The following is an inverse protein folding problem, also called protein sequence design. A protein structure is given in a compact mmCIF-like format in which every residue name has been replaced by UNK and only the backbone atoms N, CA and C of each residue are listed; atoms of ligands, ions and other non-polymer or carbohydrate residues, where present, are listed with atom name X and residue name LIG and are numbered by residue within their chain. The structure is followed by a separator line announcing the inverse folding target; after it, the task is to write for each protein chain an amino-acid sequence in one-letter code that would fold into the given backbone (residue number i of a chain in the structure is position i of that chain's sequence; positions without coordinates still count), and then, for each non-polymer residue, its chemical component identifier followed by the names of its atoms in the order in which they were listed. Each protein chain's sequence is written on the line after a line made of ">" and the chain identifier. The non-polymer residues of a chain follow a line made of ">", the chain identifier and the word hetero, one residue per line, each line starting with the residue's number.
data_IF_778106956522
#
_entry.id   IF_778106956522
#
_cell.length_a   1.000
_cell.length_b   1.000
_cell.length_c   1.000
_cell.angle_alpha   90.00
_cell.angle_beta   90.00
_cell.angle_gamma   90.00
#
_symmetry.space_group_name_H-M   'P 1'
#
loop_
_entity.id
_entity.type
_entity.pdbx_description
1 polymer ?
#
# COMPACT_ATOMS: atom_id res chain seq x y z
N UNK A 1 -1.85 10.52 -5.87
CA UNK A 1 -3.17 10.94 -5.41
C UNK A 1 -3.78 12.81 -5.29
N UNK A 2 -2.62 13.30 -4.50
CA UNK A 2 -2.65 14.68 -4.21
C UNK A 2 -3.19 15.68 -5.58
N UNK A 3 -3.00 14.92 -6.89
CA UNK A 3 -3.61 16.29 -7.72
C UNK A 3 -5.01 16.24 -8.03
N UNK A 4 -5.77 14.56 -7.43
CA UNK A 4 -7.29 14.43 -7.29
C UNK A 4 -7.93 15.09 -6.09
N UNK A 5 -7.40 15.32 -5.13
CA UNK A 5 -7.69 15.94 -3.73
C UNK A 5 -8.00 17.89 -3.98
N UNK A 6 -6.50 18.04 -5.20
CA UNK A 6 -6.52 19.64 -5.39
C UNK A 6 -7.85 19.71 -6.60
N UNK A 7 -8.30 18.87 -7.26
CA UNK A 7 -9.20 19.03 -8.65
C UNK A 7 -10.60 18.81 -7.78
N UNK A 8 -10.74 18.01 -6.55
CA UNK A 8 -11.98 17.68 -5.43
C UNK A 8 -12.24 19.39 -5.14
N UNK A 9 -11.23 19.75 -4.77
CA UNK A 9 -11.74 21.23 -4.02
C UNK A 9 -11.63 22.11 -5.13
N UNK A 10 -11.22 22.46 -6.54
CA UNK A 10 -12.01 23.03 -7.58
C UNK A 10 -13.19 22.72 -7.91
N UNK A 11 -14.09 21.59 -6.85
CA UNK A 11 -15.35 21.11 -7.36
C UNK A 11 -15.42 20.29 -8.80
N UNK A 12 -14.16 19.91 -9.36
CA UNK A 12 -14.54 19.23 -10.59
C UNK A 12 -14.63 17.35 -10.09
N UNK A 13 -15.31 16.99 -11.18
CA UNK A 13 -16.16 15.67 -11.35
C UNK A 13 -15.19 15.13 -11.18
N UNK A 14 -15.30 13.68 -11.03
CA UNK A 14 -13.77 12.15 -11.33
C UNK A 14 -13.89 12.33 -12.87
N UNK A 15 -14.45 12.43 -13.64
CA UNK A 15 -14.34 12.24 -14.83
C UNK A 15 -13.70 13.62 -15.46
N UNK A 16 -14.29 14.57 -14.73
CA UNK A 16 -12.82 15.95 -15.25
C UNK A 16 -11.89 15.82 -14.85
N UNK A 17 -11.31 15.37 -13.67
CA UNK A 17 -10.05 14.97 -12.95
C UNK A 17 -9.04 14.15 -14.04
N UNK A 18 -9.68 13.19 -14.13
CA UNK A 18 -9.50 12.00 -14.88
C UNK A 18 -8.79 12.66 -16.04
N UNK A 19 -9.29 13.52 -17.09
CA UNK A 19 -9.12 14.24 -17.91
C UNK A 19 -8.01 15.67 -17.97
N UNK A 20 -8.09 16.06 -16.90
CA UNK A 20 -7.09 17.11 -16.73
C UNK A 20 -5.80 16.39 -15.67
N UNK A 21 -5.97 15.38 -15.59
CA UNK A 21 -4.89 14.13 -15.08
C UNK A 21 -4.01 13.49 -16.53
N UNK A 22 -5.24 13.34 -17.42
CA UNK A 22 -4.42 12.81 -18.55
C UNK A 22 -3.92 13.91 -19.89
N UNK A 23 -4.09 14.74 -19.52
CA UNK A 23 -3.89 16.11 -20.22
C UNK A 23 -2.80 16.57 -19.66
N UNK A 24 -2.31 16.50 -18.28
CA UNK A 24 -1.06 16.81 -17.73
C UNK A 24 0.03 15.70 -17.83
N UNK A 25 -0.29 14.68 -17.42
CA UNK A 25 0.77 13.10 -17.28
C UNK A 25 0.81 12.39 -18.34
N UNK A 26 -0.28 12.52 -19.34
CA UNK A 26 0.06 11.53 -20.50
C UNK A 26 -1.03 10.32 -19.75
N UNK A 27 -0.44 9.12 -20.61
CA UNK A 27 -1.61 7.92 -20.05
C UNK A 27 -0.66 7.06 -19.23
N UNK A 28 0.37 7.64 -18.50
CA UNK A 28 0.51 7.07 -16.92
C UNK A 28 0.00 7.57 -15.66
N UNK A 29 -1.19 7.51 -16.11
CA UNK A 29 -2.68 8.33 -15.11
C UNK A 29 -3.14 6.78 -14.60
N UNK A 30 -4.00 7.12 -13.33
CA UNK A 30 -4.70 5.86 -12.73
C UNK A 30 -5.85 6.14 -14.09
N UNK A 31 -6.57 4.95 -13.63
CA UNK A 31 -7.82 4.35 -14.48
C UNK A 31 -9.18 5.60 -14.40
N UNK A 32 -9.87 6.25 -14.56
CA UNK A 32 -10.93 6.70 -14.34
C UNK A 32 -11.95 5.88 -12.72
N UNK A 33 -11.97 5.13 -13.03
CA UNK A 33 -12.47 4.29 -12.01
C UNK A 33 -11.68 4.66 -10.73
N UNK A 34 -10.23 4.42 -10.75
CA UNK A 34 -9.32 4.41 -9.18
C UNK A 34 -9.69 6.41 -8.72
N UNK A 35 -10.03 7.47 -9.91
CA UNK A 35 -10.61 8.63 -9.74
C UNK A 35 -11.65 8.54 -9.35
N UNK A 36 -12.93 7.65 -9.39
CA UNK A 36 -13.92 7.51 -9.38
C UNK A 36 -14.04 6.92 -7.35
N UNK A 37 -13.29 6.00 -7.27
CA UNK A 37 -13.09 5.72 -5.71
C UNK A 37 -12.67 6.62 -4.70
N UNK A 38 -11.69 7.01 -5.28
CA UNK A 38 -10.98 8.27 -4.53
C UNK A 38 -11.63 9.64 -4.29
N UNK A 39 -12.75 9.94 -5.46
CA UNK A 39 -13.74 10.98 -5.31
C UNK A 39 -14.67 10.54 -4.29
N UNK A 40 -15.15 9.25 -3.81
CA UNK A 40 -16.22 8.91 -3.52
C UNK A 40 -15.75 8.79 -1.80
N UNK A 41 -14.18 8.91 -1.80
CA UNK A 41 -13.94 8.50 -0.53
C UNK A 41 -13.69 10.30 0.26
N UNK A 42 -13.13 11.23 -0.90
CA UNK A 42 -13.13 12.51 -0.53
C UNK A 42 -14.69 13.26 -0.05
N UNK A 43 -15.83 12.70 -1.03
CA UNK A 43 -17.24 13.05 -0.12
C UNK A 43 -17.23 12.64 1.36
N UNK A 44 -16.52 11.89 1.68
CA UNK A 44 -16.88 10.91 3.11
C UNK A 44 -15.80 12.02 4.12
N UNK A 45 -15.31 13.23 3.19
CA UNK A 45 -14.30 13.56 4.29
C UNK A 45 -13.25 13.07 4.67
N UNK A 46 -12.06 11.85 3.85
CA UNK A 46 -10.96 11.01 4.14
C UNK A 46 -9.92 11.46 2.75
N UNK A 47 -9.25 11.91 3.50
CA UNK A 47 -8.14 12.59 2.72
C UNK A 47 -6.82 11.89 3.06
N UNK A 48 -6.79 10.88 3.39
CA UNK A 48 -5.48 10.31 3.80
C UNK A 48 -4.97 9.67 2.38
N UNK A 49 -4.03 10.08 1.82
CA UNK A 49 -3.44 9.91 1.00
C UNK A 49 -2.18 8.52 0.79
N UNK A 50 -2.52 8.36 2.10
CA UNK A 50 -1.29 7.13 2.62
C UNK A 50 -2.12 5.81 2.10
N UNK A 51 -1.11 4.73 1.48
CA UNK A 51 -1.40 3.21 1.28
C UNK A 51 -1.85 2.71 2.83
N UNK A 52 -2.69 2.41 3.30
CA UNK A 52 -3.11 1.41 4.42
C UNK A 52 -2.29 0.15 4.72
N UNK A 53 -1.78 -0.22 5.75
CA UNK A 53 -1.11 -1.35 6.07
C UNK A 53 -2.12 -2.73 5.72
N UNK A 54 -1.39 -3.12 4.27
CA UNK A 54 -1.88 -4.02 3.66
C UNK A 54 -1.52 -5.91 4.47
N UNK A 55 -2.72 -6.27 4.83
CA UNK A 55 -2.22 -7.48 5.69
C UNK A 55 -1.05 -8.29 5.55
N UNK A 56 0.02 -7.99 6.45
CA UNK A 56 1.37 -8.62 6.09
C UNK A 56 1.00 -10.33 6.55
N UNK A 57 1.34 -11.21 5.71
CA UNK A 57 1.56 -12.64 5.96
C UNK A 57 1.30 -13.06 7.47
N UNK A 58 0.71 -14.24 7.86
CA UNK A 58 0.74 -14.28 9.81
C UNK A 58 2.21 -15.04 9.80
N UNK A 59 3.19 -14.39 10.30
CA UNK A 59 4.58 -14.82 10.57
C UNK A 59 3.94 -16.23 11.37
N UNK A 60 5.22 -16.69 10.92
CA UNK A 60 5.15 -18.37 11.20
C UNK A 60 5.65 -18.56 12.12
N UNK A 61 6.33 -17.76 13.00
CA UNK A 61 7.68 -17.93 14.32
C UNK A 61 7.68 -16.67 14.56
N UNK A 62 7.77 -16.51 15.92
CA UNK A 62 8.17 -15.46 16.53
C UNK A 62 9.68 -14.85 16.84
N UNK A 63 9.96 -13.69 16.87
CA UNK A 63 11.45 -13.26 16.91
C UNK A 63 12.17 -14.06 17.93
N UNK A 64 11.56 -14.25 19.11
CA UNK A 64 12.27 -14.67 20.40
C UNK A 64 12.11 -16.15 20.04
N UNK A 65 11.08 -16.86 18.99
CA UNK A 65 11.66 -18.21 19.04
C UNK A 65 12.59 -18.41 18.51
N UNK A 66 13.06 -17.30 17.31
CA UNK A 66 14.09 -17.21 16.20
C UNK A 66 15.69 -16.88 17.21
N UNK A 67 15.24 -16.00 17.89
CA UNK A 67 16.21 -15.84 18.71
C UNK A 67 16.88 -17.02 19.62
N UNK A 68 16.27 -17.42 19.83
CA UNK A 68 16.24 -19.12 21.11
C UNK A 68 17.08 -20.02 20.01
N UNK A 69 17.21 -20.44 18.71
CA UNK A 69 17.37 -20.99 18.16
C UNK A 69 18.64 -21.01 17.87
N UNK A 70 18.85 -19.37 17.75
CA UNK A 70 20.53 -18.86 17.63
C UNK A 70 21.08 -18.69 18.32
N UNK A 71 20.70 -18.49 19.83
CA UNK A 71 21.54 -18.65 21.07
C UNK A 71 21.81 -19.87 21.54
N UNK A 72 21.35 -20.93 20.62
CA UNK A 72 21.62 -22.23 20.92
C UNK A 72 22.27 -22.99 19.97
N UNK A 73 22.36 -22.35 19.00
CA UNK A 73 23.72 -22.85 17.76
C UNK A 73 23.81 -21.58 16.75
N UNK A 74 24.80 -20.67 17.20
CA UNK A 74 25.46 -19.29 16.62
C UNK A 74 25.76 -19.74 15.13
N UNK A 75 26.62 -21.28 14.66
CA UNK A 75 27.17 -21.90 13.87
C UNK A 75 26.41 -22.29 12.69
N UNK A 76 25.14 -22.23 12.82
CA UNK A 76 23.71 -22.66 12.20
C UNK A 76 23.58 -22.27 10.57
N UNK A 77 23.73 -22.86 8.77
CA UNK A 77 23.40 -22.35 8.49
C UNK A 77 21.70 -22.06 7.68
N UNK A 78 21.23 -21.43 7.23
CA UNK A 78 20.16 -20.91 7.07
C UNK A 78 19.17 -22.28 6.52
N UNK A 79 19.53 -23.31 6.03
CA UNK A 79 19.10 -24.59 5.36
C UNK A 79 18.58 -25.44 6.45
N UNK A 80 19.58 -25.43 7.39
CA UNK A 80 19.79 -26.49 9.10
C UNK A 80 18.55 -25.58 9.73
N UNK A 81 18.74 -24.26 9.94
CA UNK A 81 17.32 -23.50 10.45
C UNK A 81 16.14 -23.65 9.85
N UNK A 82 15.91 -23.57 8.25
CA UNK A 82 14.90 -23.44 7.91
C UNK A 82 14.04 -25.38 8.10
N UNK A 83 15.08 -25.96 8.20
CA UNK A 83 14.56 -27.86 8.13
C UNK A 83 13.52 -28.10 9.20
N UNK A 84 14.44 -27.12 10.77
CA UNK A 84 13.81 -27.07 11.65
C UNK A 84 12.52 -26.08 12.31
N UNK A 85 12.40 -25.49 11.25
CA UNK A 85 11.30 -24.32 11.46
C UNK A 85 9.54 -25.03 10.28
N UNK A 86 9.83 -25.89 10.29
CA UNK A 86 8.63 -27.06 9.42
C UNK A 86 7.42 -27.98 9.94
#
# INVERSE_FOLDING_TARGET
>A
RAALIFCFHLKKTAAESYRLLREAYGEHVPSQDTCERWSRRFKSGDFDVADKEHGKPSKRYEDVELQVLLDEDDSQTQKQFNSQSN
#
